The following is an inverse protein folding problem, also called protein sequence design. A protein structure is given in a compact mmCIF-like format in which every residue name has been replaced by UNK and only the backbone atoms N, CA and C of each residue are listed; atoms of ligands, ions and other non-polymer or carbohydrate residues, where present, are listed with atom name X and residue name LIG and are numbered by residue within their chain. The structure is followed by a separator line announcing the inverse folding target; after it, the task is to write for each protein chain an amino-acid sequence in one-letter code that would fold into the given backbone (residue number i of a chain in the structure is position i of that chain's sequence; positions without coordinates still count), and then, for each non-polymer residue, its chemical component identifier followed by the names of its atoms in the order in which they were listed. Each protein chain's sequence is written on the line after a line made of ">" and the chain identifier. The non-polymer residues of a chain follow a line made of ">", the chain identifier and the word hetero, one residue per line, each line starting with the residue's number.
data_IF_218305845471
#
_entry.id   IF_218305845471
#
_cell.length_a   1.000
_cell.length_b   1.000
_cell.length_c   1.000
_cell.angle_alpha   90.00
_cell.angle_beta   90.00
_cell.angle_gamma   90.00
#
_symmetry.space_group_name_H-M   'P 1'
#
loop_
_entity.id
_entity.type
_entity.pdbx_description
1 polymer ?
#
# COMPACT_ATOMS: atom_id res chain seq x y z
N UNK A 1 -2.98 19.93 6.01
CA UNK A 1 -3.73 19.20 6.79
C UNK A 1 -3.31 18.20 7.13
N UNK A 2 -4.32 17.85 8.54
CA UNK A 2 -4.05 16.86 9.27
C UNK A 2 -5.00 15.29 8.86
N UNK A 3 -4.39 14.19 8.94
CA UNK A 3 -5.16 12.67 8.80
C UNK A 3 -6.17 12.88 8.78
N UNK A 4 -6.85 13.14 10.25
CA UNK A 4 -8.69 13.12 10.55
C UNK A 4 -9.03 14.01 9.79
N UNK A 5 -8.79 15.69 9.32
CA UNK A 5 -9.36 16.49 8.73
C UNK A 5 -9.43 15.64 7.01
N UNK A 6 -8.12 15.40 6.67
CA UNK A 6 -8.25 15.07 5.34
C UNK A 6 -9.29 13.75 5.15
N UNK A 7 -9.27 13.01 5.96
CA UNK A 7 -10.11 11.91 6.16
C UNK A 7 -11.58 12.63 6.24
N UNK A 8 -12.09 13.31 6.72
CA UNK A 8 -13.57 13.99 6.52
C UNK A 8 -13.67 14.25 5.55
N UNK A 9 -12.84 15.17 5.00
CA UNK A 9 -12.66 16.01 3.65
C UNK A 9 -13.56 15.12 2.22
N UNK A 10 -12.64 13.71 2.35
CA UNK A 10 -12.69 12.99 1.36
C UNK A 10 -14.45 12.07 1.56
N UNK A 11 -14.58 11.97 2.76
CA UNK A 11 -16.07 11.09 3.28
C UNK A 11 -17.07 12.01 3.38
N UNK A 12 -16.86 13.37 3.71
CA UNK A 12 -17.91 13.94 3.62
C UNK A 12 -17.99 14.71 2.31
N UNK A 13 -17.59 14.93 1.10
CA UNK A 13 -17.53 15.42 -0.16
C UNK A 13 -18.46 14.22 -0.80
N UNK A 14 -18.35 12.89 -0.86
CA UNK A 14 -18.34 12.15 -1.36
C UNK A 14 -20.20 11.35 -0.89
N UNK A 15 -20.11 12.14 0.63
CA UNK A 15 -21.32 11.58 1.46
C UNK A 15 -22.75 12.67 0.88
N UNK A 16 -21.87 13.67 0.50
CA UNK A 16 -22.87 14.84 -0.10
C UNK A 16 -23.25 14.83 -1.55
N UNK A 17 -22.78 13.98 -2.26
CA UNK A 17 -22.84 13.41 -3.88
C UNK A 17 -23.79 12.11 -3.60
N UNK A 18 -24.38 11.66 -2.25
CA UNK A 18 -25.39 10.56 -2.11
C UNK A 18 -24.18 8.97 -2.38
N UNK A 19 -22.64 9.09 -2.12
CA UNK A 19 -22.31 7.89 -1.81
C UNK A 19 -22.23 7.31 -0.61
N UNK A 20 -22.72 5.94 -0.06
CA UNK A 20 -22.83 5.38 1.52
C UNK A 20 -21.28 5.32 1.68
N UNK A 21 -20.97 5.25 2.92
CA UNK A 21 -19.95 4.68 3.02
C UNK A 21 -19.87 3.49 3.86
N UNK A 22 -19.13 2.77 2.96
CA UNK A 22 -19.11 1.33 3.46
C UNK A 22 -18.55 0.91 4.56
N UNK A 23 -18.34 -0.22 5.00
CA UNK A 23 -17.05 -0.34 6.30
C UNK A 23 -16.06 -1.20 5.65
N UNK A 24 -14.91 0.10 6.02
CA UNK A 24 -13.73 -0.82 5.66
C UNK A 24 -13.02 -1.98 5.75
N UNK A 25 -12.64 -2.92 4.92
CA UNK A 25 -12.88 -3.42 4.85
C UNK A 25 -11.73 -4.43 5.57
N UNK A 26 -11.78 -5.97 6.08
CA UNK A 26 -10.68 -6.38 6.33
C UNK A 26 -9.43 -6.58 5.68
N UNK A 27 -8.06 -6.37 5.90
CA UNK A 27 -7.03 -6.96 5.47
C UNK A 27 -7.60 -8.38 4.68
N UNK A 28 -8.02 -9.64 4.63
CA UNK A 28 -8.68 -10.84 5.06
C UNK A 28 -9.18 -10.97 3.96
N UNK A 29 -9.49 -11.49 2.66
CA UNK A 29 -10.29 -11.59 1.67
C UNK A 29 -11.27 -12.71 2.20
N UNK A 30 -12.09 -13.14 1.52
CA UNK A 30 -12.74 -14.68 1.93
C UNK A 30 -11.73 -15.18 1.49
N UNK A 31 -12.39 -16.54 1.88
CA UNK A 31 -10.83 -17.89 2.12
C UNK A 31 -10.90 -18.45 0.54
N UNK A 32 -11.96 -18.16 -0.26
CA UNK A 32 -12.17 -18.30 -2.04
C UNK A 32 -11.38 -17.57 -2.92
N UNK A 33 -10.92 -16.34 -2.44
CA UNK A 33 -10.37 -15.15 -3.20
C UNK A 33 -8.77 -15.67 -3.33
N UNK A 34 -8.25 -15.56 -4.42
CA UNK A 34 -6.58 -16.02 -4.60
C UNK A 34 -6.01 -15.07 -4.14
N UNK A 35 -6.41 -14.00 -3.91
CA UNK A 35 -5.29 -13.16 -3.33
C UNK A 35 -5.27 -13.02 -1.64
N UNK A 36 -3.96 -13.32 -1.12
CA UNK A 36 -3.42 -13.71 0.27
C UNK A 36 -4.14 -12.39 1.16
N UNK A 37 -4.06 -10.96 0.85
CA UNK A 37 -4.22 -9.93 1.11
C UNK A 37 -5.09 -9.37 0.72
N UNK A 38 -5.79 -8.09 0.66
CA UNK A 38 -6.76 -6.98 0.03
C UNK A 38 -5.36 -6.04 0.27
N UNK A 39 -5.25 -5.80 -1.49
CA UNK A 39 -4.06 -5.15 -2.04
C UNK A 39 -4.64 -3.61 -2.62
N UNK A 40 -6.13 -3.36 -2.62
CA UNK A 40 -6.90 -2.14 -3.31
C UNK A 40 -8.34 -2.21 -2.62
N UNK A 41 -9.12 -0.93 -2.94
CA UNK A 41 -10.75 -0.64 -2.37
C UNK A 41 -11.09 -1.77 -3.26
N UNK A 42 -11.25 -2.16 -4.70
CA UNK A 42 -12.07 -2.59 -4.99
C UNK A 42 -12.17 -4.41 -5.08
N UNK A 43 -11.20 -4.92 -4.56
CA UNK A 43 -11.14 -6.54 -3.82
C UNK A 43 -12.61 -6.88 -3.53
N UNK A 44 -12.85 -6.65 -2.27
CA UNK A 44 -13.97 -6.39 -1.73
C UNK A 44 -15.76 -6.48 -2.57
N UNK A 45 -15.12 -5.36 -3.60
CA UNK A 45 -16.66 -4.73 -4.51
C UNK A 45 -16.33 -5.69 -5.57
N UNK A 46 -15.37 -6.59 -5.80
CA UNK A 46 -15.16 -7.08 -7.17
C UNK A 46 -16.85 -7.89 -8.01
N UNK A 47 -17.90 -8.76 -6.94
CA UNK A 47 -18.70 -9.23 -7.21
C UNK A 47 -20.15 -8.32 -7.76
N UNK A 48 -19.80 -6.98 -6.88
CA UNK A 48 -20.51 -5.67 -7.52
C UNK A 48 -20.29 -4.97 -8.79
N UNK A 49 -18.50 -4.78 -9.35
CA UNK A 49 -18.23 -4.34 -10.43
C UNK A 49 -18.72 -5.50 -11.89
N UNK A 50 -18.66 -6.70 -11.16
CA UNK A 50 -19.33 -7.81 -12.68
C UNK A 50 -20.57 -7.49 -12.70
N UNK A 51 -21.69 -6.71 -11.61
CA UNK A 51 -23.23 -6.92 -12.07
C UNK A 51 -24.21 -6.57 -10.57
N UNK A 52 -23.72 -7.60 -9.63
CA UNK A 52 -24.49 -7.97 -8.62
C UNK A 52 -24.69 -6.64 -8.19
N UNK A 53 -26.00 -6.35 -7.79
CA UNK A 53 -26.48 -5.15 -6.62
C UNK A 53 -25.89 -5.31 -5.26
N UNK A 54 -25.26 -3.80 -4.57
CA UNK A 54 -24.78 -3.68 -3.75
C UNK A 54 -26.18 -3.49 -2.58
N UNK A 55 -26.11 -3.77 -1.65
CA UNK A 55 -27.14 -3.73 -0.81
C UNK A 55 -27.27 -2.24 -0.06
N UNK A 56 -26.46 -1.44 0.08
CA UNK A 56 -26.14 -0.27 0.18
C UNK A 56 -26.41 1.00 -0.87
N UNK A 57 -26.48 0.28 -2.20
CA UNK A 57 -27.26 1.24 -3.26
C UNK A 57 -25.75 1.13 -4.48
N UNK A 58 -25.80 2.43 -5.49
CA UNK A 58 -24.65 2.48 -6.37
C UNK A 58 -23.61 3.23 -6.35
N UNK A 59 -23.79 3.45 -5.56
CA UNK A 59 -22.61 5.15 -5.15
C UNK A 59 -22.15 4.52 -3.69
N UNK A 60 -20.53 3.88 -3.43
CA UNK A 60 -20.30 3.44 -2.74
C UNK A 60 -18.73 4.38 -2.15
N UNK A 61 -18.30 4.31 -0.59
CA UNK A 61 -17.25 5.26 -0.68
C UNK A 61 -16.30 4.41 0.40
N UNK A 62 -14.94 4.17 1.07
CA UNK A 62 -14.55 3.66 2.09
C UNK A 62 -12.98 4.24 1.91
N UNK A 63 -12.68 3.72 3.13
CA UNK A 63 -11.18 3.67 3.42
C UNK A 63 -10.42 2.60 3.82
N UNK A 64 -10.22 1.80 2.41
CA UNK A 64 -9.60 0.51 2.68
C UNK A 64 -8.33 0.36 2.99
N UNK A 65 -7.67 -0.62 4.41
CA UNK A 65 -6.77 -1.07 4.58
C UNK A 65 -6.15 -2.10 3.22
N UNK A 66 -5.20 -1.60 2.78
CA UNK A 66 -4.41 -2.60 1.83
C UNK A 66 -3.36 -3.12 2.35
N UNK A 67 -2.83 -3.94 2.27
CA UNK A 67 -1.46 -4.72 2.24
C UNK A 67 -0.94 -5.41 0.98
N UNK A 68 0.59 -4.45 0.49
CA UNK A 68 1.33 -5.21 -1.15
C UNK A 68 2.70 -5.60 0.06
N UNK A 69 2.52 -7.14 -0.49
CA UNK A 69 4.01 -7.53 -0.68
C UNK A 69 4.64 -7.51 -1.80
N UNK A 70 4.36 -7.16 -2.85
CA UNK A 70 5.34 -6.09 -3.76
C UNK A 70 6.27 -5.79 -3.90
N UNK A 71 5.84 -4.65 -2.69
CA UNK A 71 6.53 -3.35 -2.52
C UNK A 71 7.76 -3.63 -1.71
N UNK A 72 7.64 -4.77 -1.11
CA UNK A 72 8.60 -5.26 0.56
C UNK A 72 9.89 -4.93 -0.14
N UNK A 73 10.44 -4.98 -1.34
CA UNK A 73 11.83 -4.40 -1.42
C UNK A 73 12.39 -3.18 -1.56
N UNK A 74 11.30 -2.27 -1.87
CA UNK A 74 11.27 -0.64 -1.95
C UNK A 74 10.88 -0.13 -0.71
N UNK A 75 10.40 -0.82 0.51
CA UNK A 75 10.52 -0.38 1.83
C UNK A 75 11.56 -0.26 2.58
N UNK A 76 11.40 1.37 2.64
CA UNK A 76 13.04 1.97 3.53
C UNK A 76 13.16 3.30 2.45
N UNK A 77 12.26 3.30 1.09
CA UNK A 77 12.04 4.47 1.05
C UNK A 77 11.17 5.84 0.83
N UNK A 78 11.26 6.81 0.28
CA UNK A 78 10.23 7.94 1.02
C UNK A 78 8.92 7.51 1.05
N UNK A 79 8.57 6.64 0.13
CA UNK A 79 7.04 6.58 -0.68
C UNK A 79 6.64 5.61 -0.36
N UNK A 80 7.28 4.71 -0.20
CA UNK A 80 6.31 2.49 0.08
C UNK A 80 6.45 2.25 1.16
N UNK A 81 4.88 1.83 1.21
CA UNK A 81 4.68 1.10 2.67
C UNK A 81 4.16 -0.15 2.56
N UNK A 82 4.28 -1.29 2.94
CA UNK A 82 3.87 -2.47 3.51
C UNK A 82 2.23 -2.43 3.53
N UNK A 83 1.79 -1.52 4.47
CA UNK A 83 0.60 -1.18 5.02
C UNK A 83 0.29 0.31 4.67
N UNK A 84 -1.23 0.37 4.24
CA UNK A 84 -1.39 1.83 3.80
C UNK A 84 -3.07 1.86 3.38
N UNK A 85 -3.57 3.00 3.81
CA UNK A 85 -5.02 3.18 3.51
C UNK A 85 -5.25 3.88 2.32
N UNK A 86 -6.14 3.07 1.25
CA UNK A 86 -6.87 3.95 0.18
C UNK A 86 -7.96 4.25 0.35
N UNK A 87 -8.43 5.51 -0.01
CA UNK A 87 -9.53 6.22 -0.57
C UNK A 87 -10.02 6.30 -1.58
N UNK A 88 -11.35 5.06 -1.27
CA UNK A 88 -11.93 4.83 -2.29
C UNK A 88 -13.40 5.27 -3.02
N UNK A 89 -13.34 5.60 -3.78
CA UNK A 89 -15.17 5.76 -4.79
C UNK A 89 -15.48 4.98 -5.43
N UNK A 90 -16.73 4.23 -5.51
CA UNK A 90 -17.01 3.79 -6.42
C UNK A 90 -18.64 3.79 -7.56
N UNK A 91 -18.75 4.28 -8.74
CA UNK A 91 -20.03 3.94 -9.51
C UNK A 91 -20.37 2.47 -9.87
N UNK A 92 -21.23 2.12 -9.49
CA UNK A 92 -22.02 0.90 -9.50
C UNK A 92 -22.92 0.78 -10.99
N UNK A 93 -22.52 1.54 -12.05
CA UNK A 93 -23.51 1.83 -13.30
C UNK A 93 -23.95 3.01 -13.34
N UNK A 94 -23.90 3.90 -12.04
CA UNK A 94 -24.59 5.58 -11.76
C UNK A 94 -24.16 6.43 -12.66
N UNK A 95 -22.93 6.89 -12.47
CA UNK A 95 -22.34 7.87 -13.11
C UNK A 95 -21.19 7.44 -13.95
N UNK A 96 -21.08 8.31 -14.65
CA UNK A 96 -19.83 7.62 -15.93
C UNK A 96 -18.22 8.42 -15.57
N UNK A 97 -16.96 7.96 -15.85
CA UNK A 97 -15.30 8.67 -16.07
C UNK A 97 -15.43 10.06 -15.50
N UNK A 98 -16.32 10.96 -16.72
CA UNK A 98 -16.29 12.48 -16.70
C UNK A 98 -16.70 13.22 -15.89
N UNK A 99 -18.00 12.17 -14.79
CA UNK A 99 -18.18 12.68 -13.75
C UNK A 99 -17.33 12.78 -12.65
N UNK A 100 -16.44 11.38 -12.49
CA UNK A 100 -15.44 10.96 -11.52
C UNK A 100 -14.14 12.54 -11.74
N UNK A 101 -14.04 12.26 -12.72
CA UNK A 101 -12.67 13.26 -12.84
C UNK A 101 -12.74 14.54 -12.47
N UNK A 102 -14.60 14.99 -12.91
CA UNK A 102 -14.65 16.52 -12.08
C UNK A 102 -14.00 16.89 -10.81
N UNK A 103 -15.38 15.72 -10.19
CA UNK A 103 -15.13 15.49 -8.65
C UNK A 103 -13.81 15.13 -8.09
N UNK A 104 -12.81 14.43 -8.73
CA UNK A 104 -11.69 13.70 -7.96
C UNK A 104 -11.12 15.66 -8.28
N UNK A 105 -11.37 16.28 -9.49
CA UNK A 105 -10.61 17.72 -9.82
C UNK A 105 -11.19 18.89 -8.83
N UNK A 106 -12.55 18.46 -8.42
CA UNK A 106 -12.97 19.70 -6.98
C UNK A 106 -12.78 19.26 -5.91
N UNK A 107 -12.33 17.88 -5.60
CA UNK A 107 -11.77 17.56 -4.06
C UNK A 107 -10.46 17.98 -3.80
N UNK A 108 -9.76 17.69 -4.53
CA UNK A 108 -8.08 17.90 -4.64
C UNK A 108 -8.03 19.78 -4.68
N UNK A 109 -8.57 20.31 -5.68
CA UNK A 109 -8.87 22.09 -5.45
C UNK A 109 -9.25 22.31 -4.65
N UNK A 110 -10.70 22.16 -4.22
CA UNK A 110 -11.54 22.97 -2.89
C UNK A 110 -11.41 22.51 -1.86
N UNK A 111 -11.68 20.74 -2.04
CA UNK A 111 -11.44 20.44 -0.46
C UNK A 111 -10.10 20.26 -0.12
N UNK A 112 -9.14 19.98 -0.73
CA UNK A 112 -7.33 19.76 0.13
C UNK A 112 -6.89 20.85 -0.40
N UNK A 113 -7.40 21.58 -1.33
CA UNK A 113 -6.39 23.20 -1.51
C UNK A 113 -4.90 23.16 -2.36
N UNK A 114 -5.63 21.87 -3.29
CA UNK A 114 -3.93 22.10 -4.04
C UNK A 114 -3.90 22.72 -5.48
N UNK A 115 -3.64 23.93 -5.26
CA UNK A 115 -3.41 24.86 -6.53
C UNK A 115 -3.25 23.99 -7.89
N UNK A 116 -4.29 24.92 -8.76
CA UNK A 116 -4.48 23.88 -10.17
C UNK A 116 -3.23 23.83 -11.41
N UNK A 117 -2.33 24.99 -10.52
CA UNK A 117 -1.27 24.57 -11.67
C UNK A 117 0.24 23.56 -11.08
N UNK A 118 -0.25 22.91 -10.19
CA UNK A 118 -0.07 21.70 -9.66
C UNK A 118 -0.46 20.38 -9.93
N UNK A 119 -1.57 20.41 -10.64
CA UNK A 119 -1.96 19.21 -11.24
C UNK A 119 -1.47 18.99 -12.90
N UNK A 120 -1.70 17.44 -12.76
CA UNK A 120 -1.41 17.01 -14.33
C UNK A 120 -2.01 15.57 -14.01
N UNK A 121 -2.59 15.37 -15.63
CA UNK A 121 -3.14 13.98 -15.66
C UNK A 121 -2.67 13.33 -16.25
N UNK A 122 -2.95 11.86 -16.43
CA UNK A 122 -2.34 10.57 -17.82
C UNK A 122 -3.67 10.10 -18.37
N UNK A 123 -3.61 10.00 -19.57
CA UNK A 123 -5.20 9.50 -19.97
C UNK A 123 -4.69 8.44 -20.88
N UNK A 124 -5.39 7.20 -21.14
CA UNK A 124 -5.17 5.91 -22.06
C UNK A 124 -5.05 6.67 -23.28
N UNK A 125 -4.07 6.61 -24.06
CA UNK A 125 -3.86 6.76 -25.25
C UNK A 125 -4.44 5.59 -26.39
N UNK A 126 -4.88 4.49 -26.19
CA UNK A 126 -5.33 3.45 -27.16
C UNK A 126 -4.30 2.76 -27.38
N UNK A 127 -4.23 1.21 -27.78
CA UNK A 127 -3.92 0.20 -28.06
C UNK A 127 -4.71 -0.86 -29.63
N UNK A 128 -4.24 -1.22 -29.49
CA UNK A 128 -5.09 -2.25 -31.04
C UNK A 128 -6.81 -2.98 -30.24
N UNK A 129 -6.60 -2.91 -29.31
CA UNK A 129 -8.08 -3.54 -28.68
C UNK A 129 -8.94 -2.35 -28.50
N UNK A 130 -8.78 -1.33 -28.06
CA UNK A 130 -9.16 0.00 -27.46
C UNK A 130 -8.84 0.92 -27.81
N UNK A 131 -9.66 2.09 -28.53
CA UNK A 131 -9.11 3.19 -28.89
C UNK A 131 -8.85 4.11 -27.63
N UNK A 132 -8.15 5.30 -27.86
CA UNK A 132 -8.22 6.63 -27.07
C UNK A 132 -9.15 7.09 -26.23
N UNK A 133 -8.86 7.43 -24.96
CA UNK A 133 -10.19 7.58 -23.62
C UNK A 133 -10.43 8.96 -24.17
N UNK A 134 -10.68 9.24 -25.40
CA UNK A 134 -11.07 10.91 -25.76
C UNK A 134 -12.21 11.19 -25.12
N UNK A 135 -13.24 10.55 -24.09
CA UNK A 135 -13.80 11.50 -22.98
C UNK A 135 -13.40 12.29 -21.64
N UNK A 136 -12.59 11.32 -21.21
CA UNK A 136 -11.19 11.41 -20.34
C UNK A 136 -11.04 12.78 -20.79
N UNK A 137 -10.00 12.83 -21.93
CA UNK A 137 -8.89 14.13 -22.22
C UNK A 137 -10.26 15.39 -22.96
N UNK A 138 -11.35 15.08 -23.10
CA UNK A 138 -11.98 16.46 -23.06
C UNK A 138 -12.61 16.93 -21.90
N UNK A 139 -12.83 16.02 -21.09
CA UNK A 139 -12.80 16.37 -19.82
C UNK A 139 -12.05 17.17 -18.92
N UNK A 140 -10.76 16.77 -19.26
CA UNK A 140 -9.64 17.45 -18.52
C UNK A 140 -9.34 18.70 -19.26
N UNK A 141 -9.26 18.63 -20.81
CA UNK A 141 -9.11 19.91 -21.77
C UNK A 141 -10.10 21.06 -21.08
N UNK A 142 -11.42 20.76 -20.89
CA UNK A 142 -12.68 21.49 -20.36
C UNK A 142 -12.53 22.30 -18.81
N UNK A 143 -11.39 21.52 -18.19
CA UNK A 143 -11.07 21.56 -16.91
C UNK A 143 -9.79 22.25 -16.57
N UNK A 144 -8.90 22.63 -17.60
CA UNK A 144 -7.90 22.96 -17.80
C UNK A 144 -6.29 22.68 -17.31
N UNK A 145 -6.38 21.47 -16.99
CA UNK A 145 -5.49 20.37 -16.50
C UNK A 145 -4.60 19.65 -17.76
N UNK A 146 -3.49 19.88 -17.78
CA UNK A 146 -2.24 19.35 -18.60
C UNK A 146 -2.73 17.73 -18.61
N UNK A 147 -2.58 17.43 -19.60
CA UNK A 147 -2.75 15.91 -20.13
C UNK A 147 -1.43 15.26 -20.83
N UNK A 148 -1.53 14.00 -20.47
CA UNK A 148 -0.04 13.07 -21.20
C UNK A 148 -0.94 11.89 -21.39
N UNK A 149 -1.03 11.54 -22.85
CA UNK A 149 -1.16 10.54 -23.12
C UNK A 149 -0.28 9.57 -23.02
N UNK A 150 -1.37 7.98 -22.19
CA UNK A 150 0.15 6.57 -21.77
C UNK A 150 -1.11 5.29 -22.32
N UNK A 151 -0.22 4.27 -22.55
CA UNK A 151 -0.91 3.19 -22.88
C UNK A 151 -0.84 2.22 -21.53
N UNK A 152 0.72 1.77 -21.07
CA UNK A 152 0.90 0.97 -20.50
C UNK A 152 0.68 0.65 -19.09
N UNK A 153 0.10 2.36 -18.73
CA UNK A 153 0.37 3.19 -17.32
C UNK A 153 -1.20 3.56 -17.00
N UNK A 154 -1.49 3.73 -18.08
CA UNK A 154 -3.23 3.98 -17.99
C UNK A 154 -4.46 3.08 -18.44
N UNK A 155 -4.08 1.77 -18.42
CA UNK A 155 -4.29 0.82 -18.08
C UNK A 155 -4.93 -0.45 -16.89
N UNK A 156 -5.82 -0.36 -16.45
CA UNK A 156 -6.15 -1.56 -15.08
C UNK A 156 -7.05 -2.75 -15.10
N UNK A 157 -6.84 -3.08 -14.43
CA UNK A 157 -7.06 -4.46 -14.24
C UNK A 157 -6.92 -5.45 -12.93
N UNK A 158 -8.46 -5.63 -12.77
CA UNK A 158 -8.56 -6.51 -11.37
C UNK A 158 -7.64 -7.93 -11.22
N UNK A 159 -6.94 -8.70 -12.27
CA UNK A 159 -6.11 -9.47 -12.44
C UNK A 159 -5.91 -9.97 -13.78
N UNK A 160 -5.66 -11.26 -14.36
CA UNK A 160 -5.50 -11.90 -15.85
C UNK A 160 -6.72 -11.81 -16.18
N UNK A 161 -7.77 -12.30 -15.85
CA UNK A 161 -9.02 -12.52 -16.03
C UNK A 161 -10.35 -11.47 -15.26
N UNK A 162 -10.82 -11.22 -15.79
CA UNK A 162 -12.05 -10.12 -14.93
C UNK A 162 -12.48 -8.85 -15.57
N UNK A 163 -12.74 -7.53 -15.21
CA UNK A 163 -13.20 -6.09 -14.81
C UNK A 163 -12.17 -5.78 -14.92
N UNK A 164 -11.85 -4.70 -16.04
CA UNK A 164 -10.46 -4.21 -16.32
C UNK A 164 -11.18 -2.56 -17.74
N UNK A 165 -10.34 -1.92 -17.72
CA UNK A 165 -10.55 -0.81 -18.37
C UNK A 165 -9.64 0.72 -18.43
N UNK A 166 -9.46 1.37 -19.35
CA UNK A 166 -9.19 2.74 -19.29
C UNK A 166 -9.11 3.31 -17.77
N UNK A 167 -7.96 3.85 -17.60
CA UNK A 167 -8.21 4.78 -16.17
C UNK A 167 -7.53 5.96 -16.66
N UNK A 168 -7.44 6.78 -15.58
CA UNK A 168 -7.19 7.98 -15.88
C UNK A 168 -6.66 8.71 -14.23
N UNK A 169 -5.48 9.08 -14.60
CA UNK A 169 -4.46 9.19 -13.32
C UNK A 169 -4.55 10.59 -12.57
N UNK A 170 -4.45 11.26 -11.51
CA UNK A 170 -4.07 12.36 -11.28
C UNK A 170 -2.65 12.57 -10.38
N UNK A 171 -1.91 13.13 -11.02
CA UNK A 171 -0.35 13.62 -10.46
C UNK A 171 -0.78 14.99 -9.93
N UNK A 172 0.32 14.99 -8.61
CA UNK A 172 0.57 16.34 -8.09
C UNK A 172 2.24 16.91 -7.92
N UNK A 173 2.57 17.66 -8.59
CA UNK A 173 3.86 18.79 -8.31
C UNK A 173 4.07 19.09 -6.81
N UNK A 174 5.72 18.26 -6.75
CA UNK A 174 6.19 18.24 -5.33
C UNK A 174 7.53 19.14 -5.52
N UNK A 175 7.96 19.12 -6.55
CA UNK A 175 8.56 19.99 -6.45
C UNK A 175 9.13 22.02 -6.37
N UNK A 176 9.89 22.36 -5.93
CA UNK A 176 10.51 23.46 -5.44
C UNK A 176 9.86 24.21 -6.87
N UNK A 177 10.64 23.90 -7.75
CA UNK A 177 10.59 24.84 -9.39
C UNK A 177 8.91 24.86 -10.07
N UNK A 178 9.27 25.54 -10.75
CA UNK A 178 7.58 25.04 -11.79
C UNK A 178 8.15 24.00 -12.55
N UNK A 179 7.31 22.89 -12.80
CA UNK A 179 7.29 22.04 -13.60
C UNK A 179 7.74 22.15 -15.07
N UNK A 180 8.75 21.10 -15.47
CA UNK A 180 9.80 21.35 -17.16
C UNK A 180 9.46 19.88 -17.64
N UNK A 181 8.70 18.86 -16.83
CA UNK A 181 8.46 17.84 -17.70
C UNK A 181 6.92 17.27 -17.20
N UNK A 182 6.87 15.92 -18.18
CA UNK A 182 5.68 15.30 -17.70
C UNK A 182 5.16 14.50 -16.55
N UNK A 183 3.97 13.63 -15.98
CA UNK A 183 4.39 12.61 -15.44
C UNK A 183 5.40 11.45 -15.63
N UNK A 184 5.95 10.80 -16.84
CA UNK A 184 6.77 9.72 -17.13
C UNK A 184 8.27 9.94 -17.32
N UNK A 185 8.37 11.57 -17.56
CA UNK A 185 10.12 12.29 -17.83
C UNK A 185 10.35 13.21 -16.21
N UNK A 186 9.61 13.22 -15.25
CA UNK A 186 9.88 13.98 -14.18
C UNK A 186 9.16 13.34 -13.09
N UNK A 187 10.18 12.48 -12.22
CA UNK A 187 9.62 11.96 -10.85
C UNK A 187 9.33 12.46 -9.64
N UNK A 188 9.30 13.84 -9.85
CA UNK A 188 8.52 14.79 -8.89
C UNK A 188 7.06 15.07 -9.38
N UNK A 189 6.54 14.66 -10.03
CA UNK A 189 5.06 14.63 -10.26
C UNK A 189 4.75 12.99 -9.71
N UNK A 190 3.71 13.50 -8.19
CA UNK A 190 3.12 12.35 -7.69
C UNK A 190 2.24 11.72 -7.96
N UNK A 191 1.55 10.41 -8.33
CA UNK A 191 0.54 10.06 -8.57
C UNK A 191 -0.16 9.86 -7.19
N UNK A 192 -1.74 10.44 -7.35
CA UNK A 192 -2.62 10.93 -5.86
C UNK A 192 -3.55 10.23 -6.26
N UNK A 193 -3.92 9.74 -7.46
CA UNK A 193 -5.22 9.60 -7.35
C UNK A 193 -5.33 8.89 -8.93
N UNK A 194 -5.84 7.52 -9.11
CA UNK A 194 -6.55 6.68 -10.23
C UNK A 194 -8.23 6.61 -10.21
N UNK A 195 -8.20 6.75 -11.45
CA UNK A 195 -9.79 7.13 -11.66
C UNK A 195 -10.04 5.56 -12.84
N UNK A 196 -10.16 4.46 -12.81
CA UNK A 196 -10.26 3.47 -13.67
C UNK A 196 -11.91 3.16 -13.67
N UNK A 197 -11.85 3.67 -15.31
CA UNK A 197 -13.51 3.18 -16.17
C UNK A 197 -13.46 1.82 -16.52
N UNK A 198 -13.84 1.16 -15.47
CA UNK A 198 -14.03 0.01 -15.72
C UNK A 198 -15.32 -0.34 -16.86
N UNK A 199 -15.14 -0.83 -18.48
CA UNK A 199 -15.97 -1.20 -19.13
C UNK A 199 -16.01 -2.10 -20.16
N UNK A 200 -14.56 -3.14 -19.66
CA UNK A 200 -14.36 -4.04 -20.65
C UNK A 200 -14.22 -5.33 -19.33
N UNK A 201 -14.27 -7.08 -19.60
CA UNK A 201 -13.98 -8.34 -18.96
C UNK A 201 -13.13 -8.69 -19.63
N UNK A 202 -11.74 -9.28 -19.45
CA UNK A 202 -11.06 -9.41 -20.24
C UNK A 202 -10.75 -10.94 -19.63
N UNK A 203 -10.90 -11.76 -20.69
CA UNK A 203 -11.13 -13.22 -21.14
C UNK A 203 -9.59 -13.69 -20.93
N UNK A 204 -9.59 -15.35 -20.60
CA UNK A 204 -8.11 -16.24 -20.34
C UNK A 204 -7.10 -15.92 -21.85
N UNK A 205 -7.73 -15.90 -22.62
CA UNK A 205 -7.05 -15.87 -24.47
C UNK A 205 -6.62 -14.32 -24.21
N UNK A 206 -7.24 -13.08 -23.30
CA UNK A 206 -6.72 -11.73 -23.67
C UNK A 206 -7.71 -10.77 -23.87
N UNK A 207 -9.05 -11.98 -24.94
CA UNK A 207 -9.72 -10.76 -25.36
C UNK A 207 -10.38 -10.42 -24.65
N UNK A 208 -11.29 -8.88 -25.01
CA UNK A 208 -12.03 -8.26 -24.25
C UNK A 208 -13.57 -8.27 -24.72
N UNK A 209 -14.63 -8.33 -23.89
CA UNK A 209 -16.05 -8.18 -24.22
C UNK A 209 -15.94 -6.78 -22.73
N UNK A 210 -17.26 -6.05 -23.73
CA UNK A 210 -18.11 -4.71 -23.22
C UNK A 210 -18.92 -5.45 -21.56
N UNK A 211 -18.65 -5.09 -20.88
CA UNK A 211 -19.27 -5.07 -19.11
C UNK A 211 -20.52 -4.53 -19.72
N UNK A 212 -21.66 -5.68 -19.09
CA UNK A 212 -22.86 -4.80 -18.40
C UNK A 212 -23.39 -3.51 -18.39
N UNK A 213 -22.61 -3.42 -16.86
CA UNK A 213 -22.51 -2.47 -16.29
C UNK A 213 -20.75 -1.72 -16.57
N UNK A 214 -21.08 -0.48 -17.04
CA UNK A 214 -20.08 0.44 -16.56
C UNK A 214 -19.53 0.93 -15.34
N UNK A 215 -18.34 0.67 -15.24
CA UNK A 215 -18.54 1.33 -13.34
C UNK A 215 -17.24 2.48 -13.82
N UNK A 216 -17.09 2.71 -12.40
CA UNK A 216 -16.00 3.70 -11.92
C UNK A 216 -15.55 3.15 -10.41
N UNK A 217 -14.33 2.65 -10.87
CA UNK A 217 -13.18 2.32 -9.33
C UNK A 217 -12.29 3.44 -9.12
N UNK A 218 -11.89 4.21 -8.06
CA UNK A 218 -11.25 4.77 -7.60
C UNK A 218 -10.43 4.67 -6.35
N UNK A 219 -9.01 4.90 -6.52
CA UNK A 219 -8.14 4.58 -5.68
C UNK A 219 -6.88 6.19 -5.30
N UNK A 220 -7.11 6.35 -4.18
CA UNK A 220 -6.42 7.67 -3.73
C UNK A 220 -5.44 7.15 -2.63
N UNK A 221 -3.82 6.85 -2.62
CA UNK A 221 -2.86 6.91 -1.27
C UNK A 221 -3.29 8.04 -0.30
N UNK A 222 -3.54 6.98 1.22
CA UNK A 222 -3.94 7.49 2.03
C UNK A 222 -2.87 8.62 2.61
N UNK A 223 -1.62 8.49 2.64
CA UNK A 223 -0.43 8.69 3.49
C UNK A 223 0.33 9.36 1.81
N UNK A 224 0.38 9.23 0.72
CA UNK A 224 0.79 9.89 -0.33
C UNK A 224 0.55 11.13 -0.28
N UNK A 225 -1.05 11.33 -0.37
CA UNK A 225 -1.58 12.37 -0.19
C UNK A 225 -1.71 13.38 1.15
N UNK A 226 -1.17 12.96 2.49
CA UNK A 226 -0.65 13.52 3.45
C UNK A 226 0.53 14.06 3.56
N UNK A 227 1.28 13.37 2.82
CA UNK A 227 2.83 14.52 2.54
C UNK A 227 2.92 15.28 1.76
N UNK A 228 1.92 15.48 0.87
CA UNK A 228 1.60 16.45 0.01
C UNK A 228 0.61 17.10 0.66
N UNK A 229 -0.02 17.40 1.41
CA UNK A 229 -1.00 18.22 2.38
C UNK A 229 -0.49 18.50 3.11
N UNK A 230 0.43 18.02 4.05
CA UNK A 230 1.88 18.54 5.33
C UNK A 230 2.90 19.00 4.68
N UNK A 231 3.21 19.32 3.31
CA UNK A 231 4.56 19.66 2.62
C UNK A 231 5.98 18.60 3.14
N UNK A 232 5.12 17.68 3.42
CA UNK A 232 6.62 16.63 3.52
C UNK A 232 7.49 15.89 2.49
N UNK A 233 8.67 15.70 2.62
CA UNK A 233 9.05 14.88 1.85
C UNK A 233 8.96 13.54 1.68
N UNK A 234 8.56 12.68 2.70
CA UNK A 234 8.31 10.93 2.92
C UNK A 234 6.92 11.01 3.79
N UNK A 235 6.36 9.89 3.08
CA UNK A 235 5.34 8.94 3.94
C UNK A 235 5.73 9.01 5.25
N UNK A 236 6.79 8.92 5.54
CA UNK A 236 7.48 8.90 7.42
C UNK A 236 7.43 9.89 8.12
N UNK A 237 6.98 11.24 7.42
CA UNK A 237 7.25 12.57 8.04
C UNK A 237 5.85 12.88 8.28
N UNK A 238 4.84 12.58 8.42
CA UNK A 238 3.10 12.82 8.33
C UNK A 238 2.93 12.66 9.80
N UNK A 239 1.96 13.14 10.44
CA UNK A 239 1.11 12.86 11.46
C UNK A 239 1.04 11.51 11.71
N UNK A 240 1.07 10.94 10.73
CA UNK A 240 0.62 9.04 11.07
C UNK A 240 1.87 8.71 11.78
N UNK A 241 3.35 9.29 11.30
CA UNK A 241 4.31 8.99 11.90
C UNK A 241 5.02 9.23 12.80
N UNK A 242 4.12 10.78 13.62
CA UNK A 242 4.90 11.19 14.65
C UNK A 242 4.96 10.49 16.23
N UNK A 243 3.89 9.55 16.46
CA UNK A 243 4.67 8.97 17.83
C UNK A 243 5.69 8.00 17.56
N UNK A 244 5.89 7.45 15.99
CA UNK A 244 6.96 6.80 15.87
C UNK A 244 8.60 7.24 15.63
N UNK A 245 8.60 8.66 14.70
CA UNK A 245 9.60 9.18 15.05
C UNK A 245 10.25 9.67 16.43
N UNK A 246 9.24 9.85 17.26
CA UNK A 246 9.44 10.44 18.10
C UNK A 246 10.11 9.36 19.31
N UNK A 247 9.42 8.21 19.54
CA UNK A 247 9.31 7.18 20.27
C UNK A 247 10.61 6.12 20.13
N UNK A 248 10.48 5.67 18.80
CA UNK A 248 11.51 5.06 18.16
C UNK A 248 12.92 4.81 18.78
N UNK A 249 13.37 5.76 18.22
CA UNK A 249 14.94 6.53 17.90
C UNK A 249 15.11 6.53 19.47
N UNK A 250 14.46 6.62 20.36
CA UNK A 250 14.69 6.13 21.65
C UNK A 250 15.16 4.93 22.53
N UNK A 251 14.70 4.37 21.52
CA UNK A 251 14.77 2.63 21.55
C UNK A 251 16.29 2.04 20.56
N UNK A 252 15.77 2.32 19.60
CA UNK A 252 17.08 2.49 18.47
C UNK A 252 17.96 3.63 17.79
N UNK A 253 18.99 3.26 17.25
CA UNK A 253 19.65 4.37 16.60
C UNK A 253 20.00 3.69 15.02
N UNK A 254 19.05 3.78 14.83
CA UNK A 254 18.78 3.30 13.25
C UNK A 254 18.88 4.54 12.28
N UNK A 255 19.79 3.83 11.23
CA UNK A 255 19.97 4.40 10.28
C UNK A 255 18.60 5.46 9.42
N UNK A 256 18.51 6.27 8.42
CA UNK A 256 17.28 6.65 8.05
C UNK A 256 16.12 5.40 7.44
N UNK A 257 17.10 4.30 6.40
CA UNK A 257 16.39 3.54 5.58
C UNK A 257 15.68 2.18 6.82
N UNK A 258 16.50 2.08 7.84
CA UNK A 258 16.26 1.31 8.88
C UNK A 258 15.35 1.40 9.54
N UNK A 259 15.24 2.75 9.62
CA UNK A 259 14.09 3.14 10.82
C UNK A 259 12.85 3.06 9.82
N UNK A 260 12.87 3.68 8.76
CA UNK A 260 11.73 3.28 7.55
C UNK A 260 11.14 1.89 7.69
N UNK A 261 12.10 1.37 7.07
CA UNK A 261 11.95 -0.22 7.82
C UNK A 261 11.12 -0.54 8.69
N UNK A 262 11.56 -0.31 10.05
CA UNK A 262 11.32 -1.00 11.14
C UNK A 262 10.02 -0.27 11.53
N UNK A 263 9.51 0.90 10.95
CA UNK A 263 8.26 1.64 11.23
C UNK A 263 7.14 1.03 10.54
N UNK A 264 7.62 0.59 9.33
CA UNK A 264 6.27 0.04 8.42
C UNK A 264 6.24 -1.34 8.81
N UNK A 265 7.43 -2.41 8.97
CA UNK A 265 6.91 -3.52 9.35
C UNK A 265 6.36 -3.81 10.40
N UNK A 266 7.01 -3.23 11.28
CA UNK A 266 6.04 -3.16 12.64
C UNK A 266 4.92 -2.73 12.86
N UNK A 267 4.22 -1.46 12.16
CA UNK A 267 2.78 -0.97 12.02
C UNK A 267 2.38 -2.36 10.77
N UNK A 268 2.90 -2.51 9.77
CA UNK A 268 1.92 -3.78 9.12
C UNK A 268 1.83 -5.45 10.12
N UNK A 269 2.64 -5.50 10.75
CA UNK A 269 2.63 -6.58 11.68
C UNK A 269 1.68 -6.66 13.06
N UNK A 270 1.64 -4.80 13.76
CA UNK A 270 0.27 -5.03 14.24
C UNK A 270 -1.46 -4.99 13.51
N UNK A 271 -0.73 -4.15 12.63
CA UNK A 271 -2.73 -4.29 11.75
C UNK A 271 -2.74 -5.65 11.09
N UNK A 272 -1.80 -6.93 10.78
CA UNK A 272 -1.92 -8.31 10.07
C UNK A 272 -2.65 -8.77 11.41
N UNK A 273 -1.55 -8.72 12.57
CA UNK A 273 -2.31 -9.50 13.48
C UNK A 273 -3.59 -9.16 14.34
N UNK A 274 -3.74 -7.92 14.19
CA UNK A 274 -5.37 -7.34 14.46
C UNK A 274 -6.15 -7.94 14.00
N UNK A 275 -5.83 -7.52 12.37
CA UNK A 275 -7.05 -8.37 11.57
C UNK A 275 -7.14 -10.19 11.98
N UNK A 276 -6.32 -10.70 13.22
CA UNK A 276 -6.32 -12.30 13.47
C UNK A 276 -5.42 -12.86 12.88
N UNK A 277 -4.54 -13.02 12.24
CA UNK A 277 -3.23 -13.47 11.68
C UNK A 277 -2.45 -13.64 12.82
N UNK A 278 -2.12 -15.11 12.37
CA UNK A 278 -0.77 -15.39 13.57
C UNK A 278 0.42 -16.08 12.45
N UNK A 279 1.41 -16.13 13.31
CA UNK A 279 2.47 -16.24 12.56
C UNK A 279 2.41 -17.93 12.27
N UNK A 280 2.85 -18.12 11.11
CA UNK A 280 3.14 -19.77 10.70
C UNK A 280 3.89 -19.67 9.33
N UNK A 281 3.79 -21.26 9.14
CA UNK A 281 4.91 -21.32 8.10
C UNK A 281 4.33 -21.25 6.74
N UNK A 282 2.96 -21.04 6.37
CA UNK A 282 2.15 -20.85 5.39
C UNK A 282 1.81 -19.79 5.25
N UNK A 283 1.28 -19.23 3.91
CA UNK A 283 0.06 -18.09 3.55
C UNK A 283 0.25 -16.79 4.22
N UNK A 284 -0.67 -16.48 4.82
CA UNK A 284 -0.88 -15.10 5.55
C UNK A 284 -0.23 -15.11 6.50
N UNK A 285 0.54 -16.17 7.57
CA UNK A 285 0.96 -16.12 8.53
C UNK A 285 2.76 -16.43 8.24
N UNK A 286 2.72 -16.89 6.81
CA UNK A 286 4.37 -16.83 6.34
C UNK A 286 4.79 -15.32 6.10
N UNK A 287 3.74 -14.86 5.87
CA UNK A 287 3.61 -13.24 5.07
C UNK A 287 4.09 -12.56 6.59
N UNK A 288 3.19 -12.58 7.58
CA UNK A 288 3.64 -11.67 9.30
C UNK A 288 4.72 -12.06 9.76
N UNK A 289 5.49 -13.62 9.69
CA UNK A 289 6.54 -13.64 10.14
C UNK A 289 7.94 -13.16 9.47
N UNK A 290 7.51 -13.17 7.80
CA UNK A 290 8.38 -12.31 7.05
C UNK A 290 8.78 -11.09 7.73
N UNK A 291 7.79 -10.33 7.74
CA UNK A 291 7.48 -8.82 8.20
C UNK A 291 8.33 -8.64 9.62
N UNK A 292 7.88 -9.24 10.71
CA UNK A 292 8.39 -9.43 12.03
C UNK A 292 9.78 -9.68 11.80
N UNK A 293 10.28 -10.79 11.12
CA UNK A 293 11.88 -10.92 10.75
C UNK A 293 13.07 -10.50 10.00
N UNK A 294 12.27 -9.62 9.32
CA UNK A 294 13.06 -8.75 8.16
C UNK A 294 13.21 -7.64 9.68
N UNK A 295 12.56 -6.85 10.13
CA UNK A 295 12.23 -5.93 10.87
C UNK A 295 13.46 -6.45 12.06
N UNK A 296 13.05 -7.22 12.81
CA UNK A 296 13.92 -7.94 13.99
C UNK A 296 15.43 -8.28 13.93
N UNK A 297 15.60 -8.46 12.14
CA UNK A 297 17.30 -9.03 12.03
C UNK A 297 18.03 -7.60 11.78
N UNK A 298 17.47 -5.94 11.47
CA UNK A 298 17.38 -4.96 11.17
C UNK A 298 17.81 -4.28 12.95
N UNK A 299 17.19 -4.56 14.19
CA UNK A 299 17.43 -4.32 15.16
C UNK A 299 18.44 -5.13 15.78
N UNK A 300 18.42 -6.64 15.42
CA UNK A 300 19.70 -7.14 16.17
C UNK A 300 20.82 -6.40 16.04
N UNK A 301 20.94 -6.15 14.72
CA UNK A 301 22.08 -5.72 14.33
C UNK A 301 22.43 -4.15 14.48
N UNK A 302 21.67 -3.73 15.35
CA UNK A 302 21.66 -2.44 15.57
C UNK A 302 22.12 -2.52 17.07
N UNK A 303 21.14 -3.31 18.24
CA UNK A 303 21.55 -3.50 19.82
C UNK A 303 20.89 -4.64 20.02
N UNK A 304 21.28 -5.54 20.07
CA UNK A 304 20.61 -7.08 20.44
C UNK A 304 20.12 -7.50 21.98
N UNK A 305 20.29 -5.93 22.80
CA UNK A 305 20.06 -6.34 24.26
C UNK A 305 18.54 -5.65 24.05
N UNK A 306 18.38 -4.69 23.00
CA UNK A 306 16.78 -4.22 23.53
C UNK A 306 15.89 -4.99 22.36
N UNK A 307 14.68 -5.53 22.84
CA UNK A 307 13.67 -6.56 22.76
C UNK A 307 12.32 -5.44 21.77
N UNK A 308 11.31 -6.04 21.11
CA UNK A 308 9.87 -5.56 20.95
C UNK A 308 9.36 -5.54 22.38
N UNK A 309 9.68 -6.47 23.67
CA UNK A 309 9.04 -5.95 24.66
C UNK A 309 9.40 -4.43 25.43
N UNK A 310 10.00 -3.87 24.92
CA UNK A 310 10.91 -2.40 25.03
C UNK A 310 9.73 -1.29 24.89
N UNK A 311 8.94 -2.17 24.08
CA UNK A 311 8.35 -1.38 22.75
C UNK A 311 7.42 -0.62 23.47
N UNK A 312 7.54 1.42 23.18
CA UNK A 312 6.15 1.86 24.15
C UNK A 312 5.01 1.40 23.37
N UNK A 313 3.76 1.09 24.82
CA UNK A 313 2.52 0.48 24.25
C UNK A 313 1.51 1.46 23.12
N UNK A 314 1.76 2.77 23.44
CA UNK A 314 1.47 4.50 22.39
C UNK A 314 1.71 3.91 20.91
N UNK A 315 2.53 3.25 20.62
CA UNK A 315 2.85 2.95 18.93
C UNK A 315 1.91 1.88 18.49
N UNK A 316 1.46 0.54 19.51
CA UNK A 316 0.46 -0.51 19.23
C UNK A 316 -0.46 0.38 19.21
N UNK A 317 -0.97 1.16 20.18
CA UNK A 317 -2.45 1.68 20.09
C UNK A 317 -2.69 2.63 19.36
N UNK A 318 -1.77 3.33 19.06
CA UNK A 318 -1.69 4.25 18.30
C UNK A 318 -2.27 3.58 16.35
N UNK A 319 -1.64 2.85 16.34
CA UNK A 319 -1.57 2.20 14.82
C UNK A 319 -2.75 1.20 15.16
N UNK A 320 -3.41 0.69 15.79
CA UNK A 320 -4.95 -0.28 15.91
C UNK A 320 -5.61 0.74 15.91
N UNK A 321 -5.54 2.25 16.59
CA UNK A 321 -6.52 3.53 16.61
C UNK A 321 -6.92 3.45 15.17
N UNK A 322 -5.70 3.93 14.64
CA UNK A 322 -5.74 4.41 13.36
C UNK A 322 -6.51 3.88 12.17
N UNK A 323 -6.21 1.91 12.29
CA UNK A 323 -6.64 1.15 11.44
C UNK A 323 -7.87 1.20 11.84
N UNK A 324 -8.59 1.18 12.83
CA UNK A 324 -10.13 0.62 13.44
C UNK A 324 -9.75 -0.53 13.97
N UNK A 325 -8.90 -1.25 14.29
CA UNK A 325 -8.33 -2.71 14.66
C UNK A 325 -9.50 -2.69 16.08
N UNK A 326 -10.42 -3.26 16.65
CA UNK A 326 -10.89 -3.69 17.61
C UNK A 326 -10.43 -4.86 18.44
N UNK A 327 -9.15 -5.05 18.45
CA UNK A 327 -7.99 -6.08 19.07
C UNK A 327 -7.44 -4.99 19.88
N UNK A 328 -7.45 -5.88 21.24
CA UNK A 328 -6.32 -4.55 22.61
C UNK A 328 -5.02 -4.76 22.38
N UNK A 329 -4.52 -4.00 22.70
CA UNK A 329 -2.71 -3.83 22.93
C UNK A 329 -2.23 -4.99 23.12
N UNK A 330 -2.23 -5.99 24.34
CA UNK A 330 -1.77 -6.68 25.48
C UNK A 330 -1.99 -7.81 24.09
N UNK A 331 -2.98 -8.54 23.34
CA UNK A 331 -2.59 -9.64 22.25
C UNK A 331 -1.72 -9.70 21.73
N UNK A 332 -1.42 -8.41 20.89
CA UNK A 332 -0.65 -7.73 19.63
C UNK A 332 0.57 -8.19 20.18
N UNK A 333 1.32 -7.54 21.09
CA UNK A 333 2.27 -7.34 22.09
C UNK A 333 3.03 -8.61 22.36
N UNK A 334 1.97 -9.79 22.67
CA UNK A 334 2.15 -10.86 23.06
C UNK A 334 2.92 -11.91 21.95
N UNK A 335 2.43 -11.58 20.69
CA UNK A 335 2.20 -12.06 19.09
C UNK A 335 3.44 -11.50 18.82
N UNK A 336 3.92 -10.45 19.32
CA UNK A 336 5.02 -10.07 18.70
C UNK A 336 6.07 -10.48 19.57
N UNK A 337 5.95 -10.74 20.69
CA UNK A 337 7.33 -11.58 21.50
C UNK A 337 7.42 -12.33 21.06
N UNK A 338 6.54 -13.12 21.14
CA UNK A 338 6.52 -15.13 20.45
C UNK A 338 7.64 -15.03 19.63
N UNK A 339 7.22 -14.23 18.38
CA UNK A 339 7.78 -14.35 17.80
C UNK A 339 9.58 -14.12 17.73
N UNK A 340 9.54 -13.27 18.13
CA UNK A 340 10.96 -12.47 18.79
C UNK A 340 11.74 -14.05 19.00
N UNK A 341 10.95 -14.38 20.22
CA UNK A 341 12.21 -15.43 21.11
C UNK A 341 12.07 -16.65 20.07
N UNK A 342 11.05 -16.56 19.21
CA UNK A 342 11.77 -17.93 18.51
C UNK A 342 12.17 -17.57 17.05
N UNK A 343 12.66 -16.05 16.72
CA UNK A 343 13.55 -15.75 16.07
C UNK A 343 14.81 -15.75 16.89
N UNK A 344 15.03 -15.56 17.78
CA UNK A 344 16.04 -15.44 18.91
C UNK A 344 16.70 -17.14 18.81
N UNK A 345 15.59 -18.12 18.96
CA UNK A 345 16.41 -19.26 18.90
C UNK A 345 16.86 -19.99 17.41
N UNK A 346 16.24 -19.31 16.48
CA UNK A 346 16.56 -19.33 14.95
C UNK A 346 17.86 -18.46 14.87
N UNK A 347 18.45 -17.47 15.45
CA UNK A 347 19.64 -16.80 15.11
C UNK A 347 20.89 -17.68 15.93
N UNK A 348 20.45 -17.92 16.82
CA UNK A 348 21.48 -18.90 18.20
C UNK A 348 21.66 -20.30 16.47
N UNK A 349 20.60 -20.64 16.23
CA UNK A 349 20.69 -22.02 15.15
C UNK A 349 21.87 -21.42 14.21
N UNK A 350 21.08 -20.41 13.72
CA UNK A 350 21.93 -19.64 12.52
C UNK A 350 23.74 -19.88 12.62
N UNK A 351 24.15 -19.20 13.77
CA UNK A 351 25.44 -19.14 13.97
C UNK A 351 26.18 -20.00 14.26
N UNK A 352 25.31 -21.17 14.76
CA UNK A 352 25.73 -22.27 14.80
C UNK A 352 25.91 -23.17 13.75
N UNK A 353 25.05 -23.33 12.74
CA UNK A 353 25.55 -23.74 11.47
C UNK A 353 26.35 -22.73 10.32
N UNK A 354 26.28 -21.57 10.59
CA UNK A 354 27.28 -20.78 9.56
C UNK A 354 28.58 -20.92 10.23
N UNK A 355 28.95 -21.20 11.37
CA UNK A 355 30.29 -21.55 12.03
C UNK A 355 31.18 -22.61 11.24
N UNK A 356 30.10 -23.51 10.52
CA UNK A 356 30.53 -24.52 10.36
C UNK A 356 31.52 -24.25 8.63
N UNK A 357 32.75 -24.91 8.32
CA UNK A 357 33.95 -24.59 7.47
C UNK A 357 33.52 -24.46 6.04
N UNK A 358 32.85 -25.23 5.63
CA UNK A 358 31.45 -25.03 4.13
C UNK A 358 30.90 -23.77 4.41
N UNK A 359 30.37 -22.84 5.25
CA UNK A 359 29.93 -21.90 5.15
C UNK A 359 30.60 -20.65 5.10
N UNK A 360 32.14 -20.57 5.41
CA UNK A 360 32.87 -19.51 6.03
C UNK A 360 32.86 -18.76 4.70
N UNK A 361 33.15 -19.51 3.43
CA UNK A 361 33.68 -19.26 2.21
C UNK A 361 32.36 -18.39 1.44
N UNK A 362 32.36 -18.22 -0.04
CA UNK A 362 31.11 -18.26 -1.01
C UNK A 362 29.85 -18.60 -1.08
N UNK A 363 28.89 -18.18 -0.63
CA UNK A 363 27.79 -19.38 -0.36
C UNK A 363 27.50 -19.47 -2.13
N UNK A 364 26.89 -20.88 -2.48
CA UNK A 364 26.23 -20.88 -3.22
C UNK A 364 24.71 -20.86 -3.12
N UNK A 365 24.35 -20.87 -4.82
CA UNK A 365 22.80 -20.86 -4.40
C UNK A 365 21.85 -21.89 -3.82
N UNK A 366 22.69 -23.33 -4.03
CA UNK A 366 23.07 -24.49 -3.57
C UNK A 366 22.67 -24.49 -1.98
N UNK A 367 23.85 -24.11 -1.89
CA UNK A 367 23.84 -23.04 0.19
C UNK A 367 22.85 -22.73 0.65
N UNK A 368 22.21 -21.58 -0.19
CA UNK A 368 21.11 -20.98 0.81
C UNK A 368 19.97 -21.71 0.63
N UNK A 369 20.09 -22.33 -0.67
CA UNK A 369 18.38 -23.32 -0.98
C UNK A 369 18.56 -24.27 0.65
N UNK A 370 19.91 -24.59 0.79
CA UNK A 370 19.78 -25.85 2.16
C UNK A 370 19.37 -25.00 3.14
N UNK A 371 20.01 -23.83 3.15
CA UNK A 371 19.77 -23.17 4.66
C UNK A 371 18.93 -22.41 4.80
N UNK A 372 17.90 -22.10 3.92
CA UNK A 372 16.36 -22.09 3.98
C UNK A 372 15.71 -23.22 4.57
N UNK A 373 16.06 -24.63 3.32
CA UNK A 373 14.92 -25.86 3.43
C UNK A 373 15.42 -26.40 4.91
N UNK A 374 16.54 -26.59 5.09
CA UNK A 374 16.77 -27.49 6.72
C UNK A 374 16.74 -26.75 7.69
N UNK A 375 17.68 -25.55 7.64
CA UNK A 375 17.45 -24.36 8.55
C UNK A 375 16.62 -23.83 9.03
N UNK A 376 15.64 -23.33 7.72
CA UNK A 376 14.56 -22.33 8.12
C UNK A 376 15.15 -20.78 8.09
N UNK A 377 16.77 -20.82 7.60
CA UNK A 377 17.36 -19.62 7.54
C UNK A 377 17.39 -18.86 6.00
N UNK A 378 16.57 -17.82 6.00
CA UNK A 378 16.31 -17.07 4.67
C UNK A 378 17.49 -16.21 4.12
N UNK A 379 17.50 -16.63 2.67
CA UNK A 379 18.72 -15.90 2.20
C UNK A 379 19.51 -14.14 3.03
N UNK A 380 18.44 -13.32 3.60
CA UNK A 380 18.83 -11.75 3.61
C UNK A 380 19.10 -12.13 5.29
N UNK A 381 18.60 -12.95 6.32
CA UNK A 381 19.00 -13.64 7.64
C UNK A 381 20.56 -14.06 7.71
N UNK A 382 20.80 -14.98 6.23
CA UNK A 382 22.35 -15.42 6.15
C UNK A 382 23.27 -14.24 6.11
N UNK A 383 22.79 -13.72 5.13
CA UNK A 383 23.29 -12.44 4.73
C UNK A 383 24.28 -11.54 5.60
N UNK A 384 23.01 -11.27 6.68
CA UNK A 384 23.27 -10.24 7.54
C UNK A 384 23.94 -10.76 8.66
N UNK A 385 24.09 -11.93 8.88
CA UNK A 385 24.46 -13.24 10.24
C UNK A 385 26.10 -13.14 9.54
N UNK A 386 26.14 -12.82 8.29
CA UNK A 386 27.87 -12.97 7.96
C UNK A 386 28.12 -11.67 7.84
N UNK A 387 27.77 -10.36 7.71
CA UNK A 387 27.94 -9.38 7.16
C UNK A 387 28.82 -8.73 8.75
N UNK A 388 28.16 -9.11 9.55
CA UNK A 388 28.42 -8.91 11.10
C UNK A 388 29.91 -9.66 11.84
N UNK A 389 30.05 -10.65 11.22
CA UNK A 389 31.68 -11.30 11.30
C UNK A 389 32.39 -10.67 11.15
N UNK A 390 32.27 -9.42 9.62
CA UNK A 390 33.24 -8.99 8.64
C UNK A 390 33.76 -7.69 9.83
N UNK A 391 32.64 -7.24 10.50
CA UNK A 391 33.32 -6.15 11.83
C UNK A 391 34.01 -6.32 12.94
#
# INVERSE_FOLDING_TARGET
>A
MDTDRTLRTFTDFYVERGHHLITGSTLLPPPSDPVLFTTSGMHPLTPYLEGRPHPQGRRLLNVQRCLRTTDLEEVGDPTHLTVFEMLGSWSLGDYGHSQSLRWGYELLRDGFGIPERRLYATVFGGDDQVGQDTGSLRTWEELGVPVELTVEDNWWSNGPVGPCGPDSEIFVWTGGSSPEGTPTTDPRWVEVWNHVGMRHHRHEDGSLSPLSQPNIDTGMGLERLLTILQGRDSVYDTDLFEPWTRLLPRLWDLDEPSFRLVCDHLRSGVVVIGDGVRPSATGRGYVLRRLIRRLLTTLWQQDPTRTLSDLPRELVEHTLDHFRLPVGTDPVLGLLKDEEVRFGRLLDRGHRVLSRPRYQGRLTEEDYRYLHDTHGLPRDLVTGLRSLRHR
#
